data_IF_498076283468
#
_entry.id   IF_498076283468
#
_cell.length_a   1.000
_cell.length_b   1.000
_cell.length_c   1.000
_cell.angle_alpha   90.00
_cell.angle_beta   90.00
_cell.angle_gamma   90.00
#
_symmetry.space_group_name_H-M   'P 1'
#
loop_
_entity.id
_entity.type
_entity.pdbx_description
1 polymer ?
#
# COMPACT_ATOMS: atom_id res chain seq x y z
N UNK A 1 -44.18 5.91 27.06
CA UNK A 1 -42.80 7.04 26.66
C UNK A 1 -42.88 6.58 25.57
N UNK A 2 -42.54 7.36 24.63
CA UNK A 2 -42.04 7.24 23.08
C UNK A 2 -40.80 5.98 22.91
N UNK A 3 -41.09 4.83 22.32
CA UNK A 3 -40.25 3.99 22.06
C UNK A 3 -39.12 4.84 20.73
N UNK A 4 -37.95 4.69 21.43
CA UNK A 4 -37.13 5.27 20.06
C UNK A 4 -36.90 4.85 18.49
N UNK A 5 -37.69 5.44 17.72
CA UNK A 5 -37.90 5.03 16.63
C UNK A 5 -36.93 4.11 15.70
N UNK A 6 -35.45 4.58 16.46
CA UNK A 6 -34.22 3.78 15.92
C UNK A 6 -34.10 2.61 16.63
N UNK A 7 -34.48 2.44 17.76
CA UNK A 7 -34.36 1.29 18.34
C UNK A 7 -35.31 -0.07 18.25
N UNK A 8 -36.57 0.35 17.70
CA UNK A 8 -37.50 -0.37 17.19
C UNK A 8 -37.22 -1.09 15.88
N UNK A 9 -35.97 -0.59 15.02
CA UNK A 9 -35.42 -1.55 13.37
C UNK A 9 -34.77 -2.79 13.78
N UNK A 10 -34.57 -3.50 13.13
CA UNK A 10 -33.88 -5.02 12.84
C UNK A 10 -32.28 -4.65 13.45
N UNK A 11 -31.79 -5.69 13.90
CA UNK A 11 -30.37 -5.60 14.24
C UNK A 11 -29.77 -5.37 13.48
N UNK A 12 -29.93 -6.05 12.19
CA UNK A 12 -29.34 -6.08 11.07
C UNK A 12 -29.11 -4.44 9.99
N UNK A 13 -30.28 -3.74 10.27
CA UNK A 13 -30.63 -2.64 10.18
C UNK A 13 -29.92 -1.41 10.91
N UNK A 14 -29.89 -2.12 12.29
CA UNK A 14 -29.11 -0.55 12.93
C UNK A 14 -27.88 -1.00 13.11
N UNK A 15 -27.21 -1.98 12.50
CA UNK A 15 -25.63 -2.20 12.09
C UNK A 15 -25.31 -1.93 10.89
N UNK A 16 -26.28 -1.90 9.99
CA UNK A 16 -25.96 -1.18 8.56
C UNK A 16 -26.14 -0.03 8.67
N UNK A 17 -26.83 0.76 9.41
CA UNK A 17 -26.91 2.19 9.55
C UNK A 17 -25.78 2.87 10.10
N UNK A 18 -25.58 2.10 11.24
CA UNK A 18 -23.95 2.33 11.95
C UNK A 18 -23.09 2.23 11.30
N UNK A 19 -22.51 1.46 10.17
CA UNK A 19 -21.35 1.37 9.46
C UNK A 19 -21.32 2.25 8.63
N UNK A 20 -22.43 3.45 8.05
CA UNK A 20 -21.76 4.48 7.40
C UNK A 20 -21.68 5.68 8.72
N UNK A 21 -21.11 5.60 10.07
CA UNK A 21 -20.81 6.57 10.91
C UNK A 21 -19.21 6.69 11.08
N UNK A 22 -18.69 7.66 11.08
CA UNK A 22 -16.65 7.81 11.70
C UNK A 22 -17.05 7.28 13.19
N UNK A 23 -15.98 6.15 13.29
CA UNK A 23 -15.23 5.66 14.23
C UNK A 23 -15.80 6.15 15.74
N UNK A 24 -15.49 7.64 15.82
CA UNK A 24 -15.88 8.56 16.76
C UNK A 24 -17.38 8.87 17.17
N UNK A 25 -17.99 8.49 15.95
CA UNK A 25 -19.67 8.33 16.06
C UNK A 25 -20.52 7.02 16.72
N UNK A 26 -19.86 5.93 16.00
CA UNK A 26 -20.11 4.72 16.62
C UNK A 26 -19.70 4.60 17.95
N UNK A 27 -18.29 5.14 18.73
CA UNK A 27 -18.15 4.96 19.63
C UNK A 27 -19.22 5.71 20.56
N UNK A 28 -19.02 7.47 20.39
CA UNK A 28 -20.59 8.14 20.92
C UNK A 28 -21.79 7.46 21.13
N UNK A 29 -22.04 6.63 19.65
CA UNK A 29 -23.54 5.81 19.99
C UNK A 29 -23.60 4.60 20.95
N UNK A 30 -22.52 4.40 21.26
CA UNK A 30 -22.40 3.23 22.17
C UNK A 30 -22.70 3.53 23.31
N UNK A 31 -21.81 4.49 24.09
CA UNK A 31 -22.18 5.24 25.15
C UNK A 31 -23.50 6.18 25.47
N UNK A 32 -24.79 5.76 23.97
CA UNK A 32 -25.37 7.22 24.88
C UNK A 32 -26.68 5.60 25.10
N UNK A 33 -26.78 4.50 25.06
CA UNK A 33 -27.47 3.42 25.88
C UNK A 33 -27.56 2.16 25.74
N UNK A 34 -27.37 1.30 26.61
CA UNK A 34 -27.21 -0.59 26.70
C UNK A 34 -27.88 -0.79 25.40
N UNK A 35 -28.35 -0.77 24.70
CA UNK A 35 -28.75 -1.65 23.79
C UNK A 35 -27.92 -1.05 22.67
N UNK A 36 -27.87 0.33 21.95
CA UNK A 36 -26.61 0.38 21.07
C UNK A 36 -25.31 -0.50 21.38
N UNK A 37 -25.26 -0.05 22.80
CA UNK A 37 -23.65 -1.13 23.65
C UNK A 37 -23.78 -2.36 23.40
N UNK A 38 -24.94 -2.69 23.47
CA UNK A 38 -25.12 -4.21 23.21
C UNK A 38 -25.02 -4.23 21.31
N UNK A 39 -25.42 -3.61 20.45
CA UNK A 39 -25.02 -3.56 19.06
C UNK A 39 -23.94 -3.52 18.52
N UNK A 40 -22.83 -2.98 19.33
CA UNK A 40 -21.94 -2.88 18.98
C UNK A 40 -21.14 -3.33 19.43
N UNK A 41 -21.27 -4.38 20.25
CA UNK A 41 -20.65 -5.86 20.99
C UNK A 41 -20.74 -6.77 20.14
N UNK A 42 -22.13 -7.55 19.86
CA UNK A 42 -22.37 -8.11 19.33
C UNK A 42 -22.09 -8.28 17.39
N UNK A 43 -21.95 -7.17 17.02
CA UNK A 43 -21.22 -6.76 15.44
C UNK A 43 -19.85 -6.83 15.56
N UNK A 44 -19.55 -7.84 14.81
CA UNK A 44 -18.20 -7.49 13.79
C UNK A 44 -17.74 -6.66 13.24
N UNK A 45 -18.57 -6.18 12.53
CA UNK A 45 -18.54 -5.07 11.90
C UNK A 45 -18.16 -3.72 12.02
N UNK A 46 -18.87 -3.15 13.15
CA UNK A 46 -18.68 -1.97 13.87
C UNK A 46 -17.46 -2.17 14.60
N UNK A 47 -17.20 -3.01 15.16
CA UNK A 47 -15.91 -3.44 16.14
C UNK A 47 -14.63 -3.03 14.94
N UNK A 48 -14.64 -3.93 13.61
CA UNK A 48 -14.11 -3.81 12.22
C UNK A 48 -13.91 -2.47 12.07
N UNK A 49 -14.55 -1.63 11.67
CA UNK A 49 -14.37 0.05 11.74
C UNK A 49 -13.65 0.81 12.64
N UNK A 50 -14.29 0.33 14.14
CA UNK A 50 -13.22 0.97 15.08
C UNK A 50 -12.10 0.88 15.04
N UNK A 51 -11.77 -0.19 14.88
CA UNK A 51 -10.49 -1.05 15.11
C UNK A 51 -9.35 -0.74 13.98
N UNK A 52 -9.87 -0.71 12.70
CA UNK A 52 -9.00 -0.56 11.50
C UNK A 52 -8.82 1.10 12.12
N UNK A 53 -9.87 1.99 12.62
CA UNK A 53 -9.91 3.37 12.89
C UNK A 53 -8.91 3.56 13.43
N UNK A 54 -8.76 2.82 14.87
CA UNK A 54 -7.90 3.01 16.02
C UNK A 54 -6.66 2.70 15.56
N UNK A 55 -5.90 2.16 14.44
CA UNK A 55 -4.48 1.73 13.60
C UNK A 55 -4.48 2.37 12.70
N UNK A 56 -5.54 3.36 12.04
CA UNK A 56 -5.07 4.69 11.10
C UNK A 56 -4.95 3.51 10.10
N UNK A 57 -5.74 2.56 9.99
CA UNK A 57 -5.84 1.59 8.34
C UNK A 57 -7.13 2.04 8.17
N UNK A 58 -7.14 1.76 6.93
CA UNK A 58 -8.64 2.03 5.81
C UNK A 58 -9.24 0.80 5.67
N UNK A 59 -10.66 0.76 5.75
CA UNK A 59 -11.67 -0.16 4.94
C UNK A 59 -11.57 -0.40 3.25
N UNK A 60 -10.91 -1.68 3.07
CA UNK A 60 -10.98 -1.73 2.10
C UNK A 60 -12.14 -2.61 1.76
N UNK A 61 -13.20 -1.82 0.61
CA UNK A 61 -13.94 -2.97 0.20
C UNK A 61 -13.50 -4.00 -0.83
N UNK A 62 -14.41 -4.87 -1.22
CA UNK A 62 -13.35 -6.14 -2.28
C UNK A 62 -12.73 -6.38 -2.46
N UNK A 63 -11.21 -6.96 -1.51
CA UNK A 63 -10.79 -7.52 -1.61
C UNK A 63 -11.62 -8.68 -2.03
N UNK A 64 -10.83 -9.31 -3.31
CA UNK A 64 -11.42 -10.43 -3.93
C UNK A 64 -11.50 -12.08 -2.64
N UNK A 65 -10.78 -11.77 -1.31
CA UNK A 65 -11.03 -12.61 -0.83
C UNK A 65 -11.57 -12.66 0.35
N UNK A 66 -12.86 -13.38 -0.07
CA UNK A 66 -13.87 -13.73 1.06
C UNK A 66 -14.02 -14.33 2.19
N UNK A 67 -12.43 -13.75 2.87
CA UNK A 67 -12.49 -14.02 4.43
C UNK A 67 -13.61 -12.98 5.21
N UNK A 68 -14.64 -13.63 6.05
CA UNK A 68 -15.68 -13.16 6.99
C UNK A 68 -14.67 -11.71 7.78
N UNK A 69 -15.43 -10.84 8.08
CA UNK A 69 -15.28 -9.95 9.07
C UNK A 69 -14.79 -10.03 10.01
N UNK A 70 -15.25 -11.16 10.72
CA UNK A 70 -15.37 -11.94 12.34
C UNK A 70 -13.46 -11.94 12.11
N UNK A 71 -13.43 -13.13 11.51
CA UNK A 71 -11.84 -13.61 11.17
C UNK A 71 -11.25 -12.23 10.50
N UNK A 72 -11.46 -11.38 9.35
CA UNK A 72 -10.48 -10.14 9.73
C UNK A 72 -10.02 -9.19 10.99
N UNK A 73 -10.99 -8.94 11.72
CA UNK A 73 -11.06 -8.50 12.70
C UNK A 73 -10.37 -9.30 14.21
N UNK A 74 -10.22 -10.38 14.06
CA UNK A 74 -9.28 -11.34 14.94
C UNK A 74 -7.89 -10.94 14.01
N UNK A 75 -7.52 -11.07 13.39
CA UNK A 75 -6.49 -11.05 12.33
C UNK A 75 -5.63 -9.29 12.70
N UNK A 76 -6.43 -8.67 12.58
CA UNK A 76 -5.95 -7.20 13.23
C UNK A 76 -5.77 -7.04 14.20
N UNK A 77 -6.84 -7.97 15.43
CA UNK A 77 -6.13 -8.21 16.82
C UNK A 77 -4.94 -8.77 16.88
N UNK A 78 -4.78 -9.64 16.74
CA UNK A 78 -3.56 -10.40 16.67
C UNK A 78 -2.44 -9.77 16.34
N UNK A 79 -2.30 -9.36 15.14
CA UNK A 79 -1.25 -8.04 14.74
C UNK A 79 -0.94 -7.27 15.55
N UNK A 80 -1.77 -6.18 15.91
CA UNK A 80 -1.64 -5.44 17.17
C UNK A 80 -0.86 -5.97 17.95
N UNK A 81 -1.67 -7.51 18.90
CA UNK A 81 -1.05 -8.00 19.92
C UNK A 81 0.55 -8.08 19.19
N UNK A 82 0.48 -8.57 18.01
CA UNK A 82 2.43 -8.89 18.12
C UNK A 82 2.93 -7.90 18.03
N UNK A 83 2.44 -7.03 17.87
CA UNK A 83 3.36 -5.40 17.62
C UNK A 83 3.74 -5.37 18.64
N UNK A 84 2.96 -5.36 19.66
CA UNK A 84 2.62 -4.58 21.35
C UNK A 84 3.88 -5.70 22.45
N UNK A 85 3.68 -7.03 21.67
CA UNK A 85 4.85 -7.67 22.17
C UNK A 85 6.02 -8.12 21.48
N UNK A 86 6.46 -7.16 20.55
CA UNK A 86 7.62 -7.16 19.66
C UNK A 86 8.61 -6.91 20.41
N UNK A 87 9.40 -7.49 21.35
CA UNK A 87 10.65 -7.13 22.23
C UNK A 87 11.60 -6.44 21.31
N UNK A 88 11.61 -5.33 21.09
CA UNK A 88 12.73 -4.96 20.46
C UNK A 88 14.19 -4.96 20.93
N UNK A 89 14.39 -5.39 21.40
CA UNK A 89 15.76 -5.81 22.03
C UNK A 89 16.02 -7.48 21.44
N UNK A 90 15.12 -8.14 21.34
CA UNK A 90 15.02 -9.58 20.47
C UNK A 90 15.70 -9.40 18.51
N UNK A 91 16.10 -8.51 18.70
CA UNK A 91 16.43 -7.87 17.14
C UNK A 91 17.46 -9.27 16.85
N UNK A 92 17.35 -9.95 15.93
CA UNK A 92 18.20 -10.75 15.33
C UNK A 92 19.01 -9.94 14.16
N UNK A 93 20.13 -9.87 14.20
CA UNK A 93 21.21 -9.30 13.24
C UNK A 93 21.33 -10.71 11.91
N UNK A 94 20.99 -11.11 10.83
CA UNK A 94 21.11 -12.00 9.73
C UNK A 94 22.32 -11.06 9.20
N UNK A 95 23.27 -12.09 8.67
CA UNK A 95 24.19 -11.62 7.60
C UNK A 95 23.65 -12.37 6.04
N UNK A 96 22.66 -11.28 5.26
CA UNK A 96 22.67 -11.93 4.42
C UNK A 96 23.56 -11.38 3.25
N UNK A 97 24.31 -12.86 2.74
CA UNK A 97 25.69 -13.08 1.60
C UNK A 97 24.86 -12.40 0.86
N UNK A 98 25.32 -10.68 0.36
CA UNK A 98 24.99 -9.67 -1.23
C UNK A 98 26.65 -9.92 -1.59
N UNK A 99 27.16 -9.70 -2.38
CA UNK A 99 27.96 -10.22 -3.14
C UNK A 99 27.99 -8.21 -3.60
N UNK A 100 27.48 -7.67 -3.70
CA UNK A 100 27.63 -5.88 -4.19
C UNK A 100 27.14 -5.47 -2.90
N UNK A 101 27.28 -4.18 -2.96
CA UNK A 101 26.90 -2.53 -2.32
C UNK A 101 25.77 -2.19 -3.19
N UNK A 102 24.58 -2.75 -3.24
CA UNK A 102 23.70 -1.92 -4.08
C UNK A 102 22.70 -1.70 -3.17
N UNK A 103 21.99 -0.49 -3.28
CA UNK A 103 20.70 0.27 -2.80
C UNK A 103 19.43 -0.92 -2.64
N UNK A 104 19.27 -1.46 -1.18
CA UNK A 104 18.20 -2.17 -1.11
C UNK A 104 16.49 -1.36 -0.63
N UNK A 105 15.99 -1.93 -0.98
CA UNK A 105 14.23 -1.68 -0.54
C UNK A 105 13.44 -3.07 0.07
N UNK A 106 12.93 -2.59 1.03
CA UNK A 106 11.96 -3.12 1.65
C UNK A 106 10.56 -2.88 1.23
N UNK A 107 9.56 -4.36 0.81
CA UNK A 107 8.30 -3.96 0.67
C UNK A 107 8.04 -5.51 1.22
N UNK A 108 6.67 -4.99 2.55
CA UNK A 108 6.31 -6.29 3.10
C UNK A 108 7.22 -7.43 3.76
N UNK A 109 6.98 -8.26 3.17
CA UNK A 109 8.04 -9.27 3.25
C UNK A 109 9.41 -9.61 2.99
N UNK A 110 9.36 -9.03 1.71
CA UNK A 110 10.89 -9.17 0.82
C UNK A 110 11.64 -8.54 0.55
N UNK A 111 12.86 -8.53 0.45
CA UNK A 111 13.83 -7.38 0.30
C UNK A 111 14.06 -7.83 -1.01
N UNK A 112 13.97 -6.79 -2.01
CA UNK A 112 14.68 -6.73 -3.01
C UNK A 112 16.07 -5.39 -3.78
N UNK A 113 16.32 -6.08 -4.28
CA UNK A 113 17.57 -5.57 -4.98
C UNK A 113 17.97 -5.40 -5.72
N UNK A 114 18.78 -4.52 -6.70
CA UNK A 114 18.94 -3.97 -8.11
C UNK A 114 20.45 -4.00 -8.51
N UNK A 115 20.79 -4.70 -9.05
CA UNK A 115 21.66 -4.88 -9.55
C UNK A 115 22.83 -4.30 -11.16
N UNK A 116 22.88 -2.78 -10.95
CA UNK A 116 23.08 -2.13 -11.91
C UNK A 116 23.74 -2.94 -12.82
N UNK A 117 24.85 -3.62 -12.64
CA UNK A 117 26.09 -3.99 -13.78
C UNK A 117 25.60 -5.24 -14.69
N UNK A 118 24.60 -6.38 -13.87
CA UNK A 118 23.76 -7.26 -14.84
C UNK A 118 22.67 -7.00 -15.35
N UNK A 119 21.97 -5.31 -14.55
CA UNK A 119 20.35 -5.58 -14.72
C UNK A 119 19.75 -6.48 -14.12
N UNK A 120 19.48 -6.70 -13.25
CA UNK A 120 18.80 -7.87 -12.43
C UNK A 120 18.18 -7.71 -11.51
N UNK A 121 16.72 -7.38 -11.23
CA UNK A 121 16.67 -7.57 -9.92
C UNK A 121 16.24 -8.49 -9.54
N UNK A 122 16.74 -8.99 -7.89
CA UNK A 122 16.76 -9.83 -7.30
C UNK A 122 15.76 -9.63 -5.83
N UNK A 123 14.72 -10.40 -5.76
CA UNK A 123 13.66 -10.37 -4.62
C UNK A 123 14.08 -11.51 -4.19
N UNK A 124 14.25 -11.86 -2.82
CA UNK A 124 14.40 -12.11 -1.51
C UNK A 124 13.60 -12.41 -0.69
N UNK A 125 12.57 -13.43 -0.06
CA UNK A 125 11.61 -13.05 1.29
C UNK A 125 12.67 -13.05 2.20
N UNK A 126 12.02 -12.24 3.19
CA UNK A 126 12.84 -12.14 4.80
C UNK A 126 12.92 -12.94 5.22
N UNK A 127 14.19 -13.78 5.68
CA UNK A 127 14.17 -15.14 6.44
C UNK A 127 13.08 -14.88 7.51
N UNK A 128 11.88 -15.39 7.58
CA UNK A 128 11.31 -15.48 8.46
C UNK A 128 11.62 -16.90 9.03
N UNK A 129 11.22 -17.01 10.75
CA UNK A 129 11.26 -18.59 11.66
C UNK A 129 10.40 -19.61 10.88
N UNK A 130 9.11 -19.19 10.41
CA UNK A 130 8.24 -19.93 9.28
C UNK A 130 8.71 -20.52 8.00
N UNK A 131 9.26 -21.45 7.15
CA UNK A 131 9.59 -21.74 6.07
C UNK A 131 8.25 -22.14 5.15
N UNK A 132 7.13 -21.26 4.99
CA UNK A 132 5.83 -21.24 4.78
C UNK A 132 5.98 -20.53 3.04
N UNK A 133 6.49 -21.23 1.90
CA UNK A 133 6.21 -20.57 0.98
C UNK A 133 7.45 -19.61 0.87
N UNK A 134 9.37 -19.95 -0.06
CA UNK A 134 9.71 -19.02 -0.46
C UNK A 134 10.22 -19.19 -1.76
N UNK A 135 9.29 -17.77 -2.19
CA UNK A 135 8.80 -17.37 -3.49
C UNK A 135 10.98 -16.41 -4.22
N UNK A 136 11.63 -17.52 -4.30
CA UNK A 136 13.13 -16.66 -5.00
C UNK A 136 12.47 -16.42 -6.43
N UNK A 137 12.45 -15.76 -6.94
CA UNK A 137 12.41 -15.33 -8.23
C UNK A 137 13.55 -14.42 -8.90
N UNK A 138 14.23 -14.82 -9.78
CA UNK A 138 15.44 -14.15 -9.81
C UNK A 138 14.63 -13.86 -11.61
N UNK A 139 14.70 -12.16 -11.80
CA UNK A 139 13.90 -11.66 -12.53
C UNK A 139 14.74 -11.01 -13.86
N UNK A 140 15.19 -11.68 -14.39
CA UNK A 140 15.42 -10.37 -15.46
C UNK A 140 14.56 -9.59 -16.23
N UNK A 141 15.35 -8.01 -16.18
CA UNK A 141 14.75 -6.90 -17.02
C UNK A 141 13.96 -7.28 -18.15
N UNK A 142 14.83 -8.15 -19.14
CA UNK A 142 14.83 -8.28 -20.21
C UNK A 142 13.51 -9.19 -20.36
N UNK A 143 12.90 -10.03 -19.91
CA UNK A 143 12.03 -10.79 -19.41
C UNK A 143 11.04 -10.10 -18.99
N UNK A 144 10.87 -9.50 -18.12
CA UNK A 144 9.81 -8.26 -17.80
C UNK A 144 9.78 -7.15 -18.45
N UNK A 145 10.48 -6.26 -19.47
CA UNK A 145 10.24 -5.32 -19.84
C UNK A 145 10.95 -5.53 -21.46
N UNK A 146 10.09 -5.54 -22.49
CA UNK A 146 10.91 -6.32 -23.76
C UNK A 146 11.69 -4.71 -24.43
N UNK A 147 11.53 -3.70 -24.04
CA UNK A 147 12.24 -2.27 -23.85
C UNK A 147 13.75 -2.91 -23.62
N UNK A 148 14.64 -2.88 -24.59
CA UNK A 148 16.34 -3.57 -24.80
C UNK A 148 16.79 -2.53 -23.76
N UNK A 149 16.51 -1.07 -23.00
CA UNK A 149 17.41 -0.74 -22.47
C UNK A 149 16.24 -0.09 -21.08
N UNK A 150 16.14 0.05 -20.02
CA UNK A 150 15.67 0.89 -19.07
C UNK A 150 16.83 1.59 -18.54
N UNK A 151 16.53 2.84 -18.51
CA UNK A 151 18.12 3.65 -18.13
C UNK A 151 17.60 3.52 -16.62
N UNK A 152 17.86 3.13 -15.88
CA UNK A 152 17.64 3.24 -14.65
C UNK A 152 16.12 2.66 -13.92
N UNK A 153 16.36 1.78 -13.26
CA UNK A 153 15.13 1.57 -12.42
C UNK A 153 15.06 2.36 -11.14
N UNK A 154 14.44 3.11 -11.24
CA UNK A 154 13.84 3.97 -9.62
C UNK A 154 13.05 3.59 -8.49
N UNK A 155 12.34 2.72 -8.72
CA UNK A 155 10.97 1.84 -7.78
C UNK A 155 10.71 1.11 -8.09
N UNK A 156 11.04 -0.02 -7.37
CA UNK A 156 10.20 -1.15 -7.34
C UNK A 156 8.79 -1.58 -6.18
N UNK A 157 7.47 -1.67 -6.97
CA UNK A 157 5.89 -1.95 -5.83
C UNK A 157 5.98 -3.87 -6.17
N UNK A 158 4.89 -3.83 -5.04
CA UNK A 158 4.62 -5.03 -5.09
C UNK A 158 3.64 -5.04 -4.34
N UNK A 159 2.29 -6.29 -4.70
CA UNK A 159 1.37 -6.18 -3.73
C UNK A 159 0.83 -7.67 -4.20
N UNK A 160 1.16 -8.70 -3.39
CA UNK A 160 1.02 -9.66 -3.68
C UNK A 160 -0.12 -10.39 -3.53
N UNK A 161 -0.78 -9.97 -2.65
CA UNK A 161 -2.33 -9.96 -2.41
C UNK A 161 -3.55 -9.94 -3.75
N UNK A 162 -2.47 -9.25 -4.42
CA UNK A 162 -3.47 -9.07 -5.89
C UNK A 162 -2.45 -9.64 -7.04
N UNK A 163 -1.65 -10.59 -6.63
CA UNK A 163 -0.19 -10.93 -7.42
C UNK A 163 -0.22 -9.73 -8.57
N UNK A 164 0.25 -8.24 -8.02
CA UNK A 164 0.80 -7.22 -8.80
C UNK A 164 2.29 -7.35 -8.59
N UNK A 165 2.79 -6.51 -9.76
CA UNK A 165 4.39 -6.20 -9.50
C UNK A 165 4.53 -4.76 -10.32
N UNK A 166 4.87 -4.21 -10.15
CA UNK A 166 5.00 -2.80 -10.59
C UNK A 166 6.70 -2.17 -10.63
N UNK A 167 7.40 -2.13 -11.77
CA UNK A 167 8.81 -1.71 -11.90
C UNK A 167 8.74 -0.02 -12.68
N UNK A 168 9.13 1.51 -11.73
CA UNK A 168 9.23 2.55 -11.82
C UNK A 168 10.61 2.49 -12.49
N UNK A 169 10.94 2.81 -13.75
CA UNK A 169 11.79 3.69 -15.06
C UNK A 169 11.91 5.02 -15.24
N UNK A 170 13.08 5.15 -15.94
CA UNK A 170 13.11 6.48 -16.68
C UNK A 170 13.30 6.00 -18.41
N UNK A 171 12.00 6.64 -18.78
CA UNK A 171 12.23 6.49 -20.30
C UNK A 171 13.37 7.54 -21.17
N UNK A 172 12.75 8.76 -20.72
CA UNK A 172 13.67 9.57 -20.85
C UNK A 172 14.20 10.67 -19.60
N UNK A 173 14.84 11.94 -20.24
CA UNK A 173 15.33 12.26 -18.88
C UNK A 173 13.86 13.76 -17.95
N UNK A 174 12.82 13.30 -18.60
CA UNK A 174 11.46 14.19 -18.35
C UNK A 174 10.23 13.12 -18.17
N UNK A 175 10.43 11.97 -18.52
CA UNK A 175 9.39 10.64 -18.12
C UNK A 175 9.77 9.43 -17.65
N UNK A 176 8.93 8.90 -17.01
CA UNK A 176 8.87 7.99 -15.91
C UNK A 176 7.49 7.26 -16.52
N UNK A 177 8.21 5.44 -16.74
CA UNK A 177 6.86 4.90 -16.91
C UNK A 177 6.69 3.40 -15.77
N UNK A 178 5.86 3.15 -15.48
CA UNK A 178 5.79 2.08 -14.70
C UNK A 178 4.86 0.69 -15.30
N UNK A 179 5.66 -0.20 -15.40
CA UNK A 179 5.30 -1.36 -15.98
C UNK A 179 4.68 -2.35 -15.21
N UNK A 180 3.21 -2.52 -15.24
CA UNK A 180 2.34 -3.55 -14.57
C UNK A 180 2.25 -4.83 -14.86
N UNK A 181 3.11 -5.62 -14.00
CA UNK A 181 3.40 -6.76 -14.45
C UNK A 181 2.45 -8.01 -13.30
N UNK A 182 2.17 -9.37 -13.67
CA UNK A 182 1.82 -10.03 -12.18
C UNK A 182 3.23 -10.55 -11.61
N UNK A 183 3.18 -10.71 -10.78
CA UNK A 183 3.75 -11.68 -8.87
C UNK A 183 4.46 -12.97 -9.75
N UNK A 184 4.18 -13.68 -10.08
CA UNK A 184 4.46 -14.97 -10.14
C UNK A 184 5.08 -15.54 -12.01
N UNK A 185 4.76 -14.65 -12.83
CA UNK A 185 5.21 -15.14 -14.01
C UNK A 185 5.94 -13.89 -15.20
N UNK A 186 5.02 -12.55 -14.36
CA UNK A 186 6.24 -11.42 -15.08
C UNK A 186 5.40 -10.58 -16.13
N UNK A 187 4.28 -11.56 -16.57
CA UNK A 187 3.23 -11.32 -17.69
C UNK A 187 2.62 -9.75 -17.36
N UNK A 188 2.16 -9.16 -18.34
CA UNK A 188 1.37 -8.15 -18.61
C UNK A 188 0.00 -8.38 -17.33
N UNK A 189 -0.06 -7.66 -16.47
CA UNK A 189 -1.15 -7.88 -15.13
C UNK A 189 -2.59 -8.23 -15.59
N UNK A 190 -3.36 -8.95 -15.89
CA UNK A 190 -4.20 -9.50 -16.53
C UNK A 190 -5.69 -8.41 -16.11
N UNK A 191 -5.56 -7.84 -14.98
CA UNK A 191 -6.33 -6.87 -14.57
C UNK A 191 -6.15 -5.40 -15.04
N UNK A 192 -5.14 -5.44 -15.33
CA UNK A 192 -4.80 -3.55 -15.64
C UNK A 192 -5.12 -3.42 -16.57
N UNK A 193 -5.32 -1.86 -17.16
CA UNK A 193 -6.17 -1.32 -18.20
C UNK A 193 -4.48 -1.27 -19.67
N UNK A 194 -3.86 -1.43 -19.16
CA UNK A 194 -2.59 -1.66 -19.99
C UNK A 194 -1.33 -2.01 -19.49
N UNK A 195 -0.27 -2.30 -20.34
CA UNK A 195 0.68 -3.03 -19.37
C UNK A 195 1.54 -1.90 -19.06
N UNK A 196 1.51 -0.41 -18.74
CA UNK A 196 2.25 0.65 -18.36
C UNK A 196 1.64 1.54 -17.96
N UNK A 197 2.04 2.51 -17.00
CA UNK A 197 1.15 3.44 -16.53
C UNK A 197 2.53 4.72 -16.75
N UNK A 198 1.86 5.96 -17.55
CA UNK A 198 3.01 6.88 -18.33
C UNK A 198 2.51 7.98 -17.35
N UNK A 199 3.83 8.83 -17.12
CA UNK A 199 3.50 9.61 -16.11
C UNK A 199 5.04 10.90 -17.00
N UNK A 200 4.38 11.91 -17.58
CA UNK A 200 5.11 13.10 -18.10
C UNK A 200 5.63 13.55 -16.99
N UNK A 201 6.98 14.11 -16.66
CA UNK A 201 7.62 15.21 -16.05
C UNK A 201 7.77 16.56 -16.81
N UNK A 202 7.36 18.15 -16.23
CA UNK A 202 7.99 19.25 -16.31
C UNK A 202 9.46 18.84 -15.81
N UNK A 203 9.71 18.43 -15.09
CA UNK A 203 10.84 18.98 -14.00
C UNK A 203 11.48 17.71 -13.75
N UNK A 204 12.92 17.31 -13.45
CA UNK A 204 13.26 16.12 -12.72
C UNK A 204 13.30 15.93 -11.37
N UNK A 205 12.67 14.79 -11.09
CA UNK A 205 12.19 14.53 -9.77
C UNK A 205 13.65 13.98 -8.94
N UNK A 206 13.50 14.22 -7.91
CA UNK A 206 14.97 13.97 -7.23
C UNK A 206 14.18 12.48 -6.29
N UNK A 207 13.02 13.06 -5.52
CA UNK A 207 12.87 11.96 -4.56
C UNK A 207 11.04 11.29 -5.23
N UNK A 208 11.28 9.98 -4.89
CA UNK A 208 9.77 8.91 -5.71
C UNK A 208 9.82 8.58 -5.06
N UNK A 209 8.21 8.16 -4.37
CA UNK A 209 8.26 7.15 -3.77
C UNK A 209 6.49 6.55 -4.40
N UNK A 210 6.83 5.35 -4.39
CA UNK A 210 5.04 4.53 -4.79
C UNK A 210 4.79 3.77 -4.16
N UNK A 211 3.43 3.93 -3.94
CA UNK A 211 2.77 3.19 -2.96
C UNK A 211 1.26 2.50 -3.91
N UNK A 212 1.03 1.11 -3.22
CA UNK A 212 -0.25 0.45 -4.13
C UNK A 212 -1.06 0.05 -2.86
N UNK A 213 -2.40 0.25 -2.72
CA UNK A 213 -3.24 0.29 -1.87
C UNK A 213 -4.60 0.21 -2.80
N UNK A 214 -4.55 -1.27 -2.97
CA UNK A 214 -5.82 -1.63 -4.21
C UNK A 214 -5.56 -1.74 -5.43
N UNK A 215 -7.36 -1.32 -6.13
CA UNK A 215 -6.89 -0.66 -7.62
C UNK A 215 -6.27 0.30 -7.70
N UNK A 216 -5.85 1.48 -6.36
CA UNK A 216 -5.06 2.65 -6.59
C UNK A 216 -3.39 2.40 -6.72
N UNK A 217 -2.68 2.79 -7.63
CA UNK A 217 -1.22 2.89 -7.57
C UNK A 217 -1.02 4.69 -7.07
N UNK A 218 -0.31 5.10 -6.25
CA UNK A 218 0.22 6.72 -5.88
C UNK A 218 1.25 6.39 -5.77
N UNK A 219 1.92 7.86 -6.64
CA UNK A 219 3.12 8.03 -6.90
C UNK A 219 3.42 9.85 -6.06
N UNK A 220 4.47 9.51 -5.16
CA UNK A 220 4.86 10.51 -4.65
C UNK A 220 5.79 11.42 -4.58
N UNK A 221 6.18 12.60 -5.44
CA UNK A 221 7.57 12.75 -6.11
C UNK A 221 7.64 14.31 -4.98
N UNK A 222 8.91 14.89 -5.26
CA UNK A 222 9.31 16.15 -4.59
C UNK A 222 10.32 16.93 -6.15
N UNK A 223 9.33 17.79 -6.73
CA UNK A 223 10.66 18.65 -7.75
C UNK A 223 11.14 20.11 -6.90
N UNK A 224 12.45 20.09 -7.32
CA UNK A 224 13.18 20.82 -6.78
C UNK A 224 13.59 22.19 -7.92
N UNK A 225 13.36 23.28 -7.59
CA UNK A 225 14.08 24.19 -8.44
C UNK A 225 14.78 24.74 -8.00
N UNK A 226 15.49 25.81 -8.58
CA UNK A 226 16.34 26.48 -7.51
C UNK A 226 15.45 27.57 -6.23
N UNK A 227 14.48 27.56 -6.48
CA UNK A 227 14.02 28.70 -5.20
C UNK A 227 12.87 27.98 -4.77
N UNK A 228 12.17 26.73 -4.90
CA UNK A 228 11.19 26.27 -4.82
C UNK A 228 11.27 24.10 -4.62
N UNK A 229 10.45 24.21 -3.37
CA UNK A 229 9.79 22.47 -3.29
C UNK A 229 9.04 22.60 -3.78
N UNK A 230 8.95 22.00 -5.05
CA UNK A 230 6.70 21.71 -4.97
C UNK A 230 6.98 19.65 -5.06
N UNK A 231 5.61 19.44 -3.92
CA UNK A 231 5.51 18.18 -4.20
C UNK A 231 4.16 17.79 -4.59
N UNK A 232 4.02 16.71 -5.37
CA UNK A 232 3.23 16.13 -6.36
C UNK A 232 2.66 15.01 -5.77
N UNK A 233 1.46 14.32 -5.99
CA UNK A 233 0.77 13.36 -5.52
C UNK A 233 0.12 13.09 -6.76
N UNK A 234 0.32 11.67 -7.71
CA UNK A 234 -0.23 10.98 -8.65
C UNK A 234 -0.97 10.04 -8.14
N UNK A 235 -2.02 9.32 -8.38
CA UNK A 235 -3.32 8.58 -7.84
C UNK A 235 -3.08 8.10 -9.38
N UNK A 236 -3.22 6.77 -9.59
CA UNK A 236 -3.76 6.34 -10.87
C UNK A 236 -4.95 5.19 -10.31
N UNK A 237 -6.15 5.00 -11.13
CA UNK A 237 -6.52 3.83 -10.76
C UNK A 237 -5.96 2.76 -11.77
N UNK A 238 -5.08 2.22 -11.90
CA UNK A 238 -4.73 0.49 -12.57
C UNK A 238 -5.18 0.46 -13.35
N UNK A 239 -6.27 -0.17 -13.23
CA UNK A 239 -7.20 -1.23 -13.46
C UNK A 239 -8.06 -0.45 -14.49
N UNK A 240 -8.65 0.96 -14.68
CA UNK A 240 -9.17 1.61 -15.51
C UNK A 240 -8.53 2.60 -16.48
N UNK A 241 -7.14 3.10 -16.33
CA UNK A 241 -6.71 3.98 -16.60
C UNK A 241 -7.07 5.70 -16.34
N UNK A 242 -7.55 5.54 -15.16
CA UNK A 242 -7.69 6.99 -14.80
C UNK A 242 -7.00 7.52 -14.14
N UNK A 243 -6.47 9.11 -13.96
CA UNK A 243 -5.57 9.62 -13.60
C UNK A 243 -6.28 10.55 -12.13
N UNK A 244 -5.67 10.85 -11.34
CA UNK A 244 -6.33 12.43 -11.08
C UNK A 244 -4.35 12.69 -10.20
N UNK A 245 -4.19 13.72 -9.87
CA UNK A 245 -3.39 14.16 -9.43
C UNK A 245 -3.42 15.84 -8.52
N UNK A 246 -2.64 15.68 -7.51
CA UNK A 246 -2.54 17.03 -6.88
C UNK A 246 -1.14 17.63 -6.71
N UNK A 247 -0.96 19.09 -6.79
CA UNK A 247 0.37 19.52 -6.20
C UNK A 247 0.29 20.31 -4.87
N UNK A 248 1.18 20.48 -3.86
CA UNK A 248 1.33 21.30 -3.08
C UNK A 248 2.98 21.97 -3.08
N UNK A 249 2.93 23.21 -2.75
CA UNK A 249 3.75 24.12 -3.25
C UNK A 249 4.56 24.54 -1.79
N UNK A 250 5.89 24.33 -1.59
CA UNK A 250 6.62 24.82 -0.34
C UNK A 250 7.29 25.89 -0.72
N UNK A 251 7.13 27.10 0.09
CA UNK A 251 8.03 28.47 -0.58
C UNK A 251 9.24 27.74 0.68
N UNK A 252 10.40 27.49 -0.18
CA UNK A 252 11.50 27.36 1.13
C UNK A 252 11.99 28.78 1.33
N UNK A 253 11.73 29.16 2.70
CA UNK A 253 12.34 30.43 3.44
C UNK A 253 13.98 30.13 3.64
N UNK A 254 14.90 31.09 2.55
CA UNK A 254 16.01 31.29 2.66
C UNK A 254 15.75 32.13 3.88
N UNK A 255 16.53 31.18 4.93
CA UNK A 255 16.96 32.10 6.29
C UNK A 255 18.23 32.51 6.11
N UNK A 256 18.52 33.66 5.21
CA UNK A 256 19.84 33.78 5.06
C UNK A 256 20.35 34.94 5.98
N UNK A 257 21.03 34.58 6.89
CA UNK A 257 22.17 35.60 7.72
C UNK A 257 23.07 35.85 7.36
#
# INVERSE_FOLDING_TARGET
>A
MPKSLFLSLLEELRVYILCFLSCRDILCCRSVCKALRQTYMSSSELQYIVELSGQCLLFVSNTGDHTPISERLQRLRDKAHAWLKLNAFALQTGTLPIPFPTPRYFTGEHLYSWIHHSDLVTISPIPSKHPQQTIEHEWSPKTLCPLIFPRTVKYILMDPAQNLFGIMYIVDNMAYRIYLATLDDGHVHPHAAGPALDLELSVYAFDVKLECYGRHIALWRCETSRFSQTWHLQIWDWQHSTTSGVSLQALVRNDSN
#
